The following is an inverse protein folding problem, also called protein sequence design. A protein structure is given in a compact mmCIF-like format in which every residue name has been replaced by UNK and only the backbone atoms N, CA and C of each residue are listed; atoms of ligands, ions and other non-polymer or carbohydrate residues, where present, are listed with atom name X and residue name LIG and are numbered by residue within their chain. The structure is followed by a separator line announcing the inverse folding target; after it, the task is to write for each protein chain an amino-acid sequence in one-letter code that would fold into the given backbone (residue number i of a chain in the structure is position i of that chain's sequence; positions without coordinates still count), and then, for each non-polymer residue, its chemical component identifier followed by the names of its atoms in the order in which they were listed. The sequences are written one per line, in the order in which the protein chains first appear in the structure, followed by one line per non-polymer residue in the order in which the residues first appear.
data_IF_769787787599
#
_entry.id   IF_769787787599
#
_cell.length_a   1.000
_cell.length_b   1.000
_cell.length_c   1.000
_cell.angle_alpha   90.00
_cell.angle_beta   90.00
_cell.angle_gamma   90.00
#
_symmetry.space_group_name_H-M   'P 1'
#
loop_
_entity.id
_entity.type
_entity.pdbx_description
1 polymer ?
#
# COMPACT_ATOMS: atom_id res chain seq x y z
N UNK A 1 13.70 -5.20 5.68
CA UNK A 1 12.39 -4.67 5.35
C UNK A 1 11.59 -5.98 5.07
N UNK A 2 10.39 -6.29 5.80
CA UNK A 2 9.34 -7.25 5.04
C UNK A 2 8.49 -6.39 4.00
N UNK A 3 8.06 -7.51 3.94
CA UNK A 3 6.24 -7.28 2.72
C UNK A 3 5.71 -7.90 2.39
N UNK A 4 4.04 -7.61 2.26
CA UNK A 4 3.29 -8.65 1.99
C UNK A 4 2.31 -7.80 1.02
N UNK A 5 1.81 -8.52 0.08
CA UNK A 5 0.61 -8.75 -0.89
C UNK A 5 -0.38 -9.13 -0.74
N UNK A 6 -1.64 -8.02 -1.30
CA UNK A 6 -2.98 -7.82 -1.15
C UNK A 6 -3.33 -8.02 -2.74
N UNK A 7 -4.23 -9.36 -2.86
CA UNK A 7 -5.21 -9.32 -3.90
C UNK A 7 -6.89 -7.55 -3.79
N UNK A 8 -6.36 -6.82 -4.69
CA UNK A 8 -7.62 -6.09 -4.71
C UNK A 8 -8.02 -5.58 -6.29
N UNK A 9 -9.21 -5.42 -5.75
CA UNK A 9 -9.91 -4.85 -7.46
C UNK A 9 -10.29 -3.47 -7.74
N UNK A 10 -10.19 -2.82 -8.62
CA UNK A 10 -10.37 -1.52 -8.89
C UNK A 10 -11.53 -1.33 -9.37
N UNK A 11 -12.31 0.26 -9.67
CA UNK A 11 -13.64 0.79 -9.91
C UNK A 11 -14.36 -0.25 -11.28
N UNK A 12 -13.00 -0.33 -11.97
CA UNK A 12 -13.62 -1.10 -13.38
C UNK A 12 -14.05 -2.95 -13.16
N UNK A 13 -13.36 -3.36 -12.44
CA UNK A 13 -12.93 -4.78 -11.52
C UNK A 13 -12.34 -5.63 -12.01
N UNK A 14 -10.77 -4.39 -12.41
CA UNK A 14 -9.34 -5.25 -13.00
C UNK A 14 -9.06 -5.61 -11.40
N UNK A 15 -8.45 -6.91 -11.67
CA UNK A 15 -7.52 -7.08 -10.49
C UNK A 15 -6.47 -6.96 -10.54
N UNK A 16 -5.89 -6.25 -8.95
CA UNK A 16 -4.44 -5.85 -8.91
C UNK A 16 -3.72 -6.44 -7.68
N UNK A 17 -2.59 -5.94 -7.63
CA UNK A 17 -1.95 -6.20 -6.56
C UNK A 17 -1.07 -5.08 -5.49
N UNK A 18 -1.80 -4.91 -4.25
CA UNK A 18 -1.08 -4.33 -3.82
C UNK A 18 -0.35 -4.72 -2.64
N UNK A 19 1.29 -4.06 -2.85
CA UNK A 19 2.46 -4.46 -1.91
C UNK A 19 2.15 -3.49 -0.73
N UNK A 20 1.92 -3.68 0.74
CA UNK A 20 2.29 -3.39 1.00
C UNK A 20 4.47 -3.85 2.21
N UNK A 21 5.12 -2.61 2.19
CA UNK A 21 6.14 -2.46 3.04
C UNK A 21 6.25 -2.19 3.81
N UNK A 22 6.24 -3.13 5.08
CA UNK A 22 6.67 -2.97 6.60
C UNK A 22 8.33 -2.60 6.79
N UNK A 23 8.34 -1.50 7.26
CA UNK A 23 9.83 -1.47 7.75
C UNK A 23 10.71 -1.98 9.04
N UNK A 24 11.14 -2.56 8.99
CA UNK A 24 12.15 -3.63 10.01
C UNK A 24 11.88 -2.71 11.43
N UNK A 25 11.51 -3.27 12.66
CA UNK A 25 11.01 -2.45 13.93
C UNK A 25 12.38 -2.80 14.63
N UNK A 26 13.51 -3.19 14.13
CA UNK A 26 14.60 -3.45 14.85
C UNK A 26 15.86 -2.35 14.97
N UNK A 27 15.97 -1.68 16.03
CA UNK A 27 16.81 -0.49 16.05
C UNK A 27 15.96 0.17 17.10
N UNK A 28 16.49 0.32 18.83
CA UNK A 28 16.70 1.63 19.33
C UNK A 28 16.52 2.78 18.96
N UNK A 29 15.62 3.82 19.05
CA UNK A 29 15.94 5.29 19.54
C UNK A 29 15.57 6.36 18.35
N UNK A 30 14.49 6.35 17.61
CA UNK A 30 14.16 7.23 17.38
C UNK A 30 12.10 7.09 16.74
N UNK A 31 11.27 7.89 17.71
CA UNK A 31 9.91 7.98 17.87
C UNK A 31 9.54 8.02 16.45
N UNK A 32 9.70 7.48 14.89
CA UNK A 32 9.12 7.55 13.90
C UNK A 32 8.48 6.47 13.65
N UNK A 33 7.11 6.50 14.14
CA UNK A 33 6.20 5.74 13.45
C UNK A 33 6.26 5.15 11.81
N UNK A 34 6.81 4.38 11.50
CA UNK A 34 7.24 4.07 10.20
C UNK A 34 6.26 3.50 9.44
N UNK A 35 5.12 4.10 9.00
CA UNK A 35 3.61 3.93 8.89
C UNK A 35 4.17 2.96 7.21
N UNK A 36 3.12 2.12 6.94
CA UNK A 36 3.63 0.99 5.95
C UNK A 36 3.32 2.14 4.34
N UNK A 37 4.46 1.44 3.41
CA UNK A 37 4.17 2.02 2.58
C UNK A 37 3.09 1.11 1.77
N UNK A 38 2.61 1.85 0.88
CA UNK A 38 1.43 0.99 -0.18
C UNK A 38 2.06 1.22 -1.58
N UNK A 39 2.23 0.09 -2.37
CA UNK A 39 2.01 0.18 -4.02
C UNK A 39 1.51 -0.88 -4.76
N UNK A 40 1.21 -0.26 -6.02
CA UNK A 40 0.61 -1.47 -6.83
C UNK A 40 1.66 -2.41 -6.93
N UNK A 41 1.27 -2.86 -8.07
CA UNK A 41 2.18 -4.32 -8.95
C UNK A 41 3.52 -3.39 -10.03
N UNK A 42 2.76 -2.66 -10.57
CA UNK A 42 3.59 -1.08 -11.64
C UNK A 42 4.47 -0.62 -10.84
N UNK A 43 4.15 -0.40 -9.97
CA UNK A 43 4.96 0.23 -8.71
C UNK A 43 4.31 1.89 -8.30
N UNK A 44 3.39 2.13 -8.46
CA UNK A 44 2.80 3.30 -8.40
C UNK A 44 2.35 3.54 -6.97
N UNK A 45 2.31 4.49 -6.34
CA UNK A 45 1.98 4.81 -4.97
C UNK A 45 0.77 4.71 -4.44
N UNK A 46 0.49 4.02 -3.34
CA UNK A 46 -1.24 4.44 -2.76
C UNK A 46 -1.45 4.65 -1.44
N UNK A 47 -2.11 5.28 -1.50
CA UNK A 47 -2.95 6.43 -0.08
C UNK A 47 -4.10 5.26 0.33
N UNK A 48 -3.58 4.84 1.79
CA UNK A 48 -4.43 4.04 2.27
C UNK A 48 -5.70 4.55 2.88
N UNK A 49 -6.66 4.55 2.93
CA UNK A 49 -8.18 5.12 3.30
C UNK A 49 -8.99 4.11 4.05
N UNK A 50 -8.56 3.16 4.91
CA UNK A 50 -9.17 2.26 5.71
C UNK A 50 -9.06 1.05 4.59
N UNK A 51 -10.12 0.43 4.04
CA UNK A 51 -10.52 -0.30 3.18
C UNK A 51 -10.10 -0.17 2.11
N UNK A 52 -10.04 0.92 1.53
CA UNK A 52 -9.91 1.64 0.22
C UNK A 52 -8.17 2.19 0.03
N UNK A 53 -7.84 1.64 -1.46
CA UNK A 53 -6.77 2.49 -1.70
C UNK A 53 -6.39 3.28 -3.10
N UNK A 54 -5.91 4.17 -2.74
CA UNK A 54 -6.18 5.45 -3.73
C UNK A 54 -4.69 5.89 -4.32
N UNK A 55 -4.23 5.99 -6.05
CA UNK A 55 -3.03 6.42 -5.99
C UNK A 55 -2.69 8.07 -5.82
N UNK A 56 -1.89 8.06 -5.74
CA UNK A 56 -1.37 9.69 -5.14
C UNK A 56 -2.00 10.52 -6.38
N UNK A 57 -2.31 9.79 -7.60
CA UNK A 57 -3.30 11.28 -8.30
C UNK A 57 -4.65 10.99 -8.57
N UNK A 58 -5.33 10.06 -7.55
CA UNK A 58 -6.39 9.60 -7.70
C UNK A 58 -7.11 9.08 -9.32
N UNK A 59 -6.12 8.43 -10.00
CA UNK A 59 -6.54 8.04 -11.12
C UNK A 59 -7.53 6.26 -11.00
N UNK A 60 -6.41 6.12 -9.82
CA UNK A 60 -7.09 4.56 -9.70
C UNK A 60 -7.19 4.08 -8.39
N UNK A 61 -8.29 3.63 -8.18
CA UNK A 61 -9.09 3.30 -6.61
C UNK A 61 -9.01 1.61 -6.74
N UNK A 62 -8.46 1.07 -5.42
CA UNK A 62 -8.79 -0.05 -5.37
C UNK A 62 -9.21 -0.37 -4.02
N UNK A 63 -9.84 -1.60 -4.06
CA UNK A 63 -10.42 -2.42 -2.63
C UNK A 63 -10.51 -3.83 -2.41
N UNK A 64 -9.85 -4.30 -0.92
CA UNK A 64 -9.49 -5.77 -0.52
C UNK A 64 -10.65 -6.09 0.27
#
# INVERSE_FOLDING_TARGET
MSFRQFPAVDSNGDSHIIIEFKPEANGSGHNSESTPRYELDDGRLLVRNGREFTTSGGDVRLTI
#
